data_IF_135883353614
#
_entry.id   IF_135883353614
#
_cell.length_a   1.000
_cell.length_b   1.000
_cell.length_c   1.000
_cell.angle_alpha   90.00
_cell.angle_beta   90.00
_cell.angle_gamma   90.00
#
_symmetry.space_group_name_H-M   'P 1'
#
loop_
_entity.id
_entity.type
_entity.pdbx_description
1 polymer ?
#
# COMPACT_ATOMS: atom_id res chain seq x y z
N UNK A 1 -8.79 9.43 10.68
CA UNK A 1 -7.59 9.37 9.32
C UNK A 1 -6.57 8.81 10.16
N UNK A 2 -6.25 7.99 9.86
CA UNK A 2 -4.86 6.95 10.26
C UNK A 2 -3.79 6.52 9.27
N UNK A 3 -2.70 7.19 9.60
CA UNK A 3 -1.48 7.00 8.54
C UNK A 3 -0.65 5.86 8.92
N UNK A 4 -1.25 4.59 7.82
CA UNK A 4 -0.43 3.30 7.72
C UNK A 4 0.46 3.27 6.85
N UNK A 5 1.53 2.40 7.31
CA UNK A 5 2.59 2.53 6.86
C UNK A 5 3.54 0.85 6.46
N UNK A 6 3.65 0.62 5.18
CA UNK A 6 3.74 -0.84 5.12
C UNK A 6 4.83 -1.12 4.15
N UNK A 7 5.82 -1.94 3.84
CA UNK A 7 7.17 -2.13 3.35
C UNK A 7 6.15 -3.00 2.25
N UNK A 8 6.72 -3.26 1.51
CA UNK A 8 6.26 -3.98 0.03
C UNK A 8 7.27 -4.22 -0.93
N UNK A 9 7.07 -5.49 -1.59
CA UNK A 9 8.33 -5.66 -2.78
C UNK A 9 7.49 -4.61 -4.44
N UNK A 10 7.34 -3.76 -4.05
CA UNK A 10 6.39 -2.77 -5.24
C UNK A 10 7.41 -1.56 -5.41
N UNK A 11 9.35 -2.38 -6.69
CA UNK A 11 10.07 -1.54 -6.55
C UNK A 11 9.84 -0.61 -7.84
N UNK A 12 8.92 -0.49 -8.56
CA UNK A 12 8.64 0.01 -10.02
C UNK A 12 7.47 0.53 -10.42
N UNK A 13 7.46 1.86 -11.54
CA UNK A 13 6.50 2.28 -11.72
C UNK A 13 5.30 1.14 -12.63
N UNK A 14 5.69 0.24 -12.92
CA UNK A 14 4.77 -0.73 -13.87
C UNK A 14 3.92 -1.94 -12.32
N UNK A 15 4.87 -1.95 -11.54
CA UNK A 15 3.93 -2.86 -9.83
C UNK A 15 2.75 -1.96 -9.51
N UNK A 16 3.62 -0.16 -9.48
CA UNK A 16 2.38 0.88 -9.13
C UNK A 16 0.98 0.97 -9.82
N UNK A 17 1.21 0.89 -10.63
CA UNK A 17 -0.21 0.44 -12.06
C UNK A 17 -0.19 -0.62 -11.75
N UNK A 18 -0.20 -1.57 -11.55
CA UNK A 18 -1.32 -2.68 -11.13
C UNK A 18 -1.63 -2.57 -9.84
N UNK A 19 -0.99 -1.97 -8.70
CA UNK A 19 -2.07 -2.12 -7.26
C UNK A 19 -2.03 -0.88 -7.26
N UNK A 20 -2.36 0.74 -7.52
CA UNK A 20 -2.70 2.35 -7.90
C UNK A 20 -4.37 1.39 -7.84
N UNK A 21 -4.96 0.78 -8.94
CA UNK A 21 -6.50 0.81 -9.53
C UNK A 21 -7.05 -0.22 -7.93
N UNK A 22 -5.88 -1.05 -7.53
CA UNK A 22 -7.04 -1.74 -6.43
C UNK A 22 -7.14 -1.02 -4.91
N UNK A 23 -6.16 0.27 -4.55
CA UNK A 23 -6.11 1.22 -3.62
C UNK A 23 -7.36 2.22 -3.76
N UNK A 24 -7.16 2.73 -5.14
CA UNK A 24 -8.48 3.06 -5.33
C UNK A 24 -9.44 2.77 -5.52
N UNK A 25 -9.66 2.07 -6.14
CA UNK A 25 -11.09 0.79 -5.43
C UNK A 25 -11.90 1.19 -4.02
N UNK A 26 -10.63 1.29 -3.02
CA UNK A 26 -11.46 1.01 -1.42
C UNK A 26 -11.56 2.56 -0.97
N UNK A 27 -13.14 3.02 -0.91
CA UNK A 27 -13.64 4.08 -0.56
C UNK A 27 -12.90 4.06 0.85
N UNK A 28 -12.57 3.81 1.45
CA UNK A 28 -12.39 3.75 2.67
C UNK A 28 -10.05 4.25 3.30
N UNK A 29 -9.88 4.23 1.47
CA UNK A 29 -8.08 5.05 1.60
C UNK A 29 -8.71 6.11 0.73
N UNK A 30 -8.66 7.07 1.23
CA UNK A 30 -7.97 8.82 1.21
C UNK A 30 -7.45 8.96 0.26
N UNK A 31 -5.75 8.76 1.01
CA UNK A 31 -4.74 8.73 -0.22
C UNK A 31 -3.86 7.71 -0.14
N UNK A 32 -2.75 7.56 -1.01
CA UNK A 32 -1.34 6.63 -0.46
C UNK A 32 -0.19 6.97 -1.49
N UNK A 33 0.65 6.74 -1.54
CA UNK A 33 2.03 7.13 -1.75
C UNK A 33 3.19 5.71 -1.83
N UNK A 34 3.39 5.89 -2.61
CA UNK A 34 4.81 4.87 -3.08
C UNK A 34 6.11 5.46 -2.57
N UNK A 35 7.04 5.18 -1.76
CA UNK A 35 8.39 6.05 -2.16
C UNK A 35 8.85 4.93 -2.97
N UNK A 36 9.51 5.25 -4.07
CA UNK A 36 10.14 4.98 -5.36
C UNK A 36 11.44 5.32 -5.22
N UNK A 37 12.08 6.49 -4.68
CA UNK A 37 12.86 7.16 -4.33
C UNK A 37 13.96 6.29 -3.31
N UNK A 38 13.80 5.52 -1.74
CA UNK A 38 14.02 4.51 -1.18
C UNK A 38 14.42 3.19 -1.28
N UNK A 39 15.34 2.79 -1.28
CA UNK A 39 15.38 1.32 -1.57
C UNK A 39 14.01 0.56 -0.61
N UNK A 40 13.90 1.30 0.58
CA UNK A 40 13.07 0.49 1.54
C UNK A 40 11.38 0.11 0.22
N UNK A 41 10.81 0.48 -0.38
CA UNK A 41 9.83 0.13 -1.29
C UNK A 41 8.50 0.15 -0.27
N UNK A 42 8.13 1.66 0.23
CA UNK A 42 7.18 1.67 1.23
C UNK A 42 6.14 2.45 0.75
N UNK A 43 5.11 1.83 1.00
CA UNK A 43 3.80 2.03 1.16
C UNK A 43 3.31 3.23 2.12
N UNK A 44 3.08 3.86 2.27
CA UNK A 44 2.54 5.15 3.13
C UNK A 44 0.62 4.74 2.70
N UNK A 45 -0.56 4.78 3.68
CA UNK A 45 -1.64 4.72 3.18
C UNK A 45 -2.46 6.00 4.05
N UNK A 46 -3.03 6.85 3.91
CA UNK A 46 -4.18 7.42 5.20
C UNK A 46 -5.68 6.81 4.41
N UNK A 47 -5.94 6.59 5.23
CA UNK A 47 -7.63 5.85 5.54
C UNK A 47 -8.11 6.00 6.62
N UNK A 48 -9.29 5.69 6.64
CA UNK A 48 -10.19 6.07 7.39
C UNK A 48 -11.12 4.64 8.12
N UNK A 49 -10.80 4.00 8.80
CA UNK A 49 -11.84 2.66 9.70
C UNK A 49 -11.20 2.17 8.67
N UNK A 50 -9.94 1.48 8.20
CA UNK A 50 -9.37 0.58 7.40
C UNK A 50 -8.31 0.01 8.45
N UNK A 51 -8.54 -1.26 8.19
CA UNK A 51 -7.82 -2.45 8.45
C UNK A 51 -6.24 -2.67 7.57
N UNK A 52 -5.25 -2.50 8.32
CA UNK A 52 -3.88 -2.49 7.34
C UNK A 52 -3.74 -4.07 6.80
N UNK A 53 -4.63 -4.96 7.29
CA UNK A 53 -4.88 -6.35 6.50
C UNK A 53 -5.63 -6.86 5.34
N UNK A 54 -6.64 -5.78 5.10
CA UNK A 54 -7.26 -5.39 3.82
C UNK A 54 -6.41 -5.05 3.15
N UNK A 55 -5.21 -4.04 3.29
CA UNK A 55 -4.04 -3.59 2.41
C UNK A 55 -3.10 -4.94 1.64
N UNK A 56 -2.88 -5.20 3.24
CA UNK A 56 -1.69 -7.02 3.04
C UNK A 56 -2.54 -7.15 2.01
N UNK A 57 -3.61 -7.77 1.94
CA UNK A 57 -4.42 -9.29 1.07
C UNK A 57 -4.63 -8.36 0.11
N UNK A 58 -4.48 -6.89 0.02
CA UNK A 58 -5.07 -6.77 -1.06
C UNK A 58 -3.22 -6.75 -2.39
N UNK A 59 -2.65 -6.50 -1.76
CA UNK A 59 -0.96 -6.49 -2.40
C UNK A 59 -0.90 -7.94 -2.70
N UNK A 60 -1.01 -8.80 -1.60
CA UNK A 60 -0.74 -10.42 -1.51
C UNK A 60 -1.29 -11.00 -3.14
N UNK A 61 -2.58 -10.67 -3.16
CA UNK A 61 -3.79 -11.06 -4.18
C UNK A 61 -3.00 -10.82 -5.61
N UNK A 62 -2.42 -9.97 -5.86
CA UNK A 62 -1.51 -9.18 -6.98
C UNK A 62 -0.46 -10.37 -7.32
N UNK A 63 0.63 -10.62 -5.73
CA UNK A 63 1.62 -11.23 -6.21
C UNK A 63 3.05 -10.29 -5.49
N UNK A 64 2.05 -9.63 -4.84
CA UNK A 64 3.62 -8.32 -4.06
C UNK A 64 3.49 -8.51 -2.51
N UNK A 65 4.56 -8.59 -1.74
CA UNK A 65 4.69 -8.85 -0.62
C UNK A 65 4.44 -7.29 0.05
N UNK A 66 3.47 -7.38 1.38
CA UNK A 66 3.18 -6.08 1.95
C UNK A 66 3.18 -6.74 3.28
N UNK A 67 3.87 -5.68 3.89
CA UNK A 67 3.49 -5.93 5.80
C UNK A 67 3.51 -4.78 6.40
N UNK A 68 2.96 -4.35 7.50
CA UNK A 68 2.81 -2.93 7.82
C UNK A 68 3.77 -3.27 8.61
N UNK A 69 4.70 -1.73 9.10
CA UNK A 69 5.21 -1.77 9.81
C UNK A 69 4.59 -0.77 11.07
N UNK A 70 4.63 -1.50 11.80
CA UNK A 70 4.10 -1.18 13.20
C UNK A 70 5.57 -0.52 13.85
N UNK A 71 5.61 1.17 14.01
CA UNK A 71 6.42 1.87 14.82
C UNK A 71 5.63 2.31 16.65
#
# INVERSE_FOLDING_TARGET
MDVMVFVTSVYNRKAVDKVQPLLTAVPAIAQWNFDLEDCDHILRVVANNLSPRKVESLLQSVGFDCRELEY
#
